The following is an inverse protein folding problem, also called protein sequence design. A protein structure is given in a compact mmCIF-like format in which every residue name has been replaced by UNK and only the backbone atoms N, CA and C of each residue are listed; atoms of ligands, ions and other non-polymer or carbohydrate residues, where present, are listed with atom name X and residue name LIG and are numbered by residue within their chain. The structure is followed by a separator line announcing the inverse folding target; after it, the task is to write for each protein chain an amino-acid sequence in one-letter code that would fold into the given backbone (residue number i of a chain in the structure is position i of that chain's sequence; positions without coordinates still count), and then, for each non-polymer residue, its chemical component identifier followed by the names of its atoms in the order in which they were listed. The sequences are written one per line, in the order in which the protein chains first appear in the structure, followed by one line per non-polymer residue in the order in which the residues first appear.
data_IF_676922146909
#
_entry.id   IF_676922146909
#
_cell.length_a   1.000
_cell.length_b   1.000
_cell.length_c   1.000
_cell.angle_alpha   90.00
_cell.angle_beta   90.00
_cell.angle_gamma   90.00
#
_symmetry.space_group_name_H-M   'P 1'
#
loop_
_entity.id
_entity.type
_entity.pdbx_description
1 polymer ?
#
# COMPACT_ATOMS: atom_id res chain seq x y z
N UNK A 1 -10.45 0.12 15.49
CA UNK A 1 -10.05 0.80 14.53
C UNK A 1 -9.60 0.37 13.42
N UNK A 2 -9.91 0.71 12.46
CA UNK A 2 -9.10 0.36 11.34
C UNK A 2 -8.31 1.39 10.60
N UNK A 3 -7.54 1.64 11.06
CA UNK A 3 -6.32 2.28 10.93
C UNK A 3 -6.18 2.56 9.31
N UNK A 4 -6.22 3.31 8.54
CA UNK A 4 -6.68 3.60 7.22
C UNK A 4 -5.50 5.03 6.67
N UNK A 5 -4.39 4.70 5.76
CA UNK A 5 -3.65 6.16 5.59
C UNK A 5 -3.82 6.61 4.57
N UNK A 6 -3.56 7.60 4.04
CA UNK A 6 -3.07 7.38 2.25
C UNK A 6 -1.47 7.24 1.79
N UNK A 7 -1.71 6.43 0.91
CA UNK A 7 -0.50 5.12 0.68
C UNK A 7 0.42 5.69 -0.45
N UNK A 8 0.39 7.75 -0.47
CA UNK A 8 1.43 8.71 -1.15
C UNK A 8 2.00 9.47 -0.30
N UNK A 9 1.60 9.20 1.33
CA UNK A 9 2.43 9.96 2.66
C UNK A 9 3.44 9.26 2.93
N UNK A 10 4.42 9.44 2.41
CA UNK A 10 5.57 8.61 3.35
C UNK A 10 5.54 8.76 5.19
N UNK A 11 5.24 9.68 5.12
CA UNK A 11 5.09 10.27 6.71
C UNK A 11 4.00 9.11 7.36
N UNK A 12 2.33 9.08 6.75
CA UNK A 12 1.36 8.14 7.33
C UNK A 12 1.66 6.70 6.85
N UNK A 13 2.73 6.46 5.77
CA UNK A 13 2.85 5.02 5.98
C UNK A 13 3.54 4.51 6.85
N UNK A 14 4.86 5.18 7.39
CA UNK A 14 5.95 4.57 8.46
C UNK A 14 5.07 4.95 9.43
N UNK A 15 4.39 5.67 9.77
CA UNK A 15 3.69 5.81 10.90
C UNK A 15 2.15 4.82 11.64
N UNK A 16 2.13 3.63 10.12
CA UNK A 16 1.60 2.86 10.34
C UNK A 16 2.05 1.38 10.69
N UNK A 17 3.94 1.58 10.88
CA UNK A 17 4.65 0.70 11.69
C UNK A 17 4.18 -0.92 10.72
N UNK A 18 4.23 -0.94 9.53
CA UNK A 18 3.93 -2.01 8.54
C UNK A 18 5.37 -2.65 8.57
N UNK A 19 5.15 -3.85 9.27
CA UNK A 19 6.20 -4.44 9.23
C UNK A 19 6.34 -6.17 8.23
N UNK A 20 7.52 -6.95 7.83
CA UNK A 20 7.06 -7.57 7.21
C UNK A 20 6.12 -9.26 8.04
N UNK A 21 5.71 -9.73 6.96
CA UNK A 21 4.44 -10.71 7.42
C UNK A 21 2.80 -10.19 7.80
N UNK A 22 2.79 -8.84 7.67
CA UNK A 22 1.91 -7.88 7.98
C UNK A 22 0.93 -8.04 6.65
N UNK A 23 -0.70 -8.48 6.83
CA UNK A 23 -1.87 -8.23 6.16
C UNK A 23 -1.88 -6.89 5.82
N UNK A 24 -1.91 -6.34 4.83
CA UNK A 24 -2.41 -5.22 4.75
C UNK A 24 -3.49 -4.90 3.39
N UNK A 25 -4.26 -4.25 3.43
CA UNK A 25 -5.37 -3.99 1.90
C UNK A 25 -5.21 -2.25 1.38
N UNK A 26 -4.93 -2.89 0.27
CA UNK A 26 -4.67 -1.68 -0.72
C UNK A 26 -5.89 -1.11 -1.54
N UNK A 27 -6.26 0.06 -1.31
CA UNK A 27 -7.41 0.62 -2.09
C UNK A 27 -7.35 1.68 -3.27
N UNK A 28 -7.84 1.90 -4.11
CA UNK A 28 -7.45 2.78 -5.00
C UNK A 28 -8.72 3.25 -5.60
N UNK A 29 -9.06 4.53 -6.50
CA UNK A 29 -10.23 5.07 -6.57
C UNK A 29 -9.62 5.71 -7.89
N UNK A 30 -9.71 6.07 -9.46
CA UNK A 30 -9.55 6.91 -10.42
C UNK A 30 -9.76 5.95 -11.37
N UNK A 31 -9.06 6.59 -12.64
CA UNK A 31 -9.52 6.07 -13.88
C UNK A 31 -8.14 4.96 -14.55
N UNK A 32 -6.89 4.86 -13.35
CA UNK A 32 -5.78 4.31 -13.30
C UNK A 32 -5.89 2.77 -11.83
N UNK A 33 -6.81 2.77 -11.50
CA UNK A 33 -7.31 2.30 -10.37
C UNK A 33 -6.79 1.21 -10.26
N UNK A 34 -7.28 -0.18 -11.08
CA UNK A 34 -6.49 -1.42 -11.58
C UNK A 34 -5.14 -1.30 -11.36
N UNK A 35 -4.41 -0.92 -12.70
CA UNK A 35 -3.21 -0.56 -12.54
C UNK A 35 -2.42 -0.05 -11.54
N UNK A 36 -2.72 0.32 -10.65
CA UNK A 36 -2.11 1.38 -9.41
C UNK A 36 -2.25 0.33 -8.38
N UNK A 37 -3.41 -0.46 -8.43
CA UNK A 37 -3.44 -1.74 -7.05
C UNK A 37 -2.13 -2.75 -7.68
N UNK A 38 -2.34 -3.44 -8.79
CA UNK A 38 -1.56 -3.93 -9.32
C UNK A 38 -0.45 -3.82 -9.44
N UNK A 39 0.48 -2.82 -9.72
CA UNK A 39 1.57 -2.29 -9.70
C UNK A 39 2.50 -2.12 -8.25
N UNK A 40 1.33 -1.90 -7.14
CA UNK A 40 2.03 -1.23 -6.30
C UNK A 40 2.47 -3.43 -5.25
N UNK A 41 0.80 -3.93 -5.97
CA UNK A 41 0.97 -5.62 -4.90
C UNK A 41 2.33 -6.00 -5.47
N UNK A 42 2.61 -5.64 -7.01
CA UNK A 42 4.21 -6.44 -7.53
C UNK A 42 5.50 -6.00 -6.80
N UNK A 43 5.03 -4.58 -6.66
CA UNK A 43 6.27 -4.15 -5.87
C UNK A 43 6.60 -4.61 -4.55
N UNK A 44 5.66 -5.20 -3.65
CA UNK A 44 5.51 -5.14 -2.38
C UNK A 44 5.85 -6.82 -2.63
N UNK A 45 5.25 -7.52 -3.28
CA UNK A 45 5.57 -8.85 -3.18
C UNK A 45 7.20 -9.20 -3.97
N UNK A 46 7.55 -8.21 -4.66
CA UNK A 46 8.55 -8.89 -5.76
C UNK A 46 9.98 -7.99 -4.14
N UNK A 47 9.21 -7.60 -2.78
CA UNK A 47 10.41 -6.99 -1.87
C UNK A 47 11.28 -5.76 -2.62
N UNK A 48 10.25 -5.22 -3.34
CA UNK A 48 11.39 -3.56 -4.20
C UNK A 48 12.71 -3.92 -4.65
N UNK A 49 12.60 -5.34 -5.57
CA UNK A 49 13.91 -6.01 -6.17
C UNK A 49 13.53 -5.03 -7.53
#
# INVERSE_FOLDING_TARGET
EDRRVNAKSLLGVLSLGITKGLTITIIADGHDEEDAVNSLVELISSSFA
#
